data_IF_442964283702
#
_entry.id   IF_442964283702
#
_cell.length_a   1.000
_cell.length_b   1.000
_cell.length_c   1.000
_cell.angle_alpha   90.00
_cell.angle_beta   90.00
_cell.angle_gamma   90.00
#
_symmetry.space_group_name_H-M   'P 1'
#
loop_
_entity.id
_entity.type
_entity.pdbx_description
1 polymer ?
#
# COMPACT_ATOMS: atom_id res chain seq x y z
N UNK A 1 9.67 -15.35 13.28
CA UNK A 1 9.42 -16.07 14.44
C UNK A 1 8.59 -15.62 15.63
N UNK A 2 8.60 -14.57 15.93
CA UNK A 2 7.49 -13.77 16.87
C UNK A 2 5.91 -13.25 16.56
N UNK A 3 6.04 -13.04 15.29
CA UNK A 3 5.02 -12.78 14.57
C UNK A 3 4.24 -14.25 14.56
N UNK A 4 4.49 -15.62 14.23
CA UNK A 4 3.56 -17.19 14.20
C UNK A 4 3.11 -17.68 15.69
N UNK A 5 3.85 -16.91 16.55
CA UNK A 5 3.73 -17.32 17.77
C UNK A 5 2.41 -16.64 18.88
N UNK A 6 2.64 -15.17 18.46
CA UNK A 6 1.36 -14.10 18.81
C UNK A 6 -0.08 -14.36 17.91
N UNK A 7 0.34 -15.09 16.71
CA UNK A 7 -1.03 -15.17 16.45
C UNK A 7 -1.69 -16.71 16.66
N UNK A 8 -0.47 -17.57 16.60
CA UNK A 8 -1.45 -18.83 17.27
C UNK A 8 -1.63 -18.56 18.79
N UNK A 9 -1.25 -17.71 19.52
CA UNK A 9 -1.79 -17.47 20.87
C UNK A 9 -2.97 -16.85 20.96
N UNK A 10 -3.23 -15.61 20.29
CA UNK A 10 -4.92 -15.07 19.52
C UNK A 10 -5.80 -15.93 19.03
N UNK A 11 -5.66 -17.23 18.25
CA UNK A 11 -5.85 -18.29 17.76
C UNK A 11 -6.71 -19.08 18.99
N UNK A 12 -5.75 -19.57 19.48
CA UNK A 12 -5.92 -19.87 21.29
C UNK A 12 -7.37 -19.27 22.15
N UNK A 13 -7.64 -18.39 22.06
CA UNK A 13 -8.09 -17.74 23.04
C UNK A 13 -9.43 -17.38 22.27
N UNK A 14 -9.49 -17.49 20.79
CA UNK A 14 -10.90 -17.53 20.38
C UNK A 14 -11.74 -19.10 20.09
N UNK A 15 -10.88 -19.67 20.93
CA UNK A 15 -11.51 -20.95 21.01
C UNK A 15 -11.98 -22.09 19.35
N UNK A 16 -10.51 -21.77 18.47
CA UNK A 16 -10.78 -22.43 17.13
C UNK A 16 -9.67 -23.81 17.64
N UNK A 17 -10.07 -24.87 17.23
CA UNK A 17 -9.07 -26.08 17.30
C UNK A 17 -7.67 -25.79 16.31
N UNK A 18 -6.50 -26.06 17.15
CA UNK A 18 -5.27 -26.16 16.58
C UNK A 18 -5.19 -26.65 15.03
N UNK A 19 -6.26 -27.88 14.69
CA UNK A 19 -6.31 -28.56 13.40
C UNK A 19 -6.79 -27.93 12.48
N UNK A 20 -8.14 -27.25 12.72
CA UNK A 20 -9.01 -26.59 11.42
C UNK A 20 -8.47 -24.91 10.84
N UNK A 21 -7.13 -25.11 10.96
CA UNK A 21 -6.44 -23.62 10.47
C UNK A 21 -5.88 -23.51 9.17
N UNK A 22 -6.52 -22.86 8.15
CA UNK A 22 -5.63 -22.45 6.80
C UNK A 22 -4.07 -22.07 6.66
N UNK A 23 -3.24 -21.89 7.73
CA UNK A 23 -2.05 -21.15 8.01
C UNK A 23 -1.15 -22.71 8.33
N UNK A 24 -2.53 -23.80 9.05
CA UNK A 24 -1.43 -25.01 9.11
C UNK A 24 -1.54 -25.85 7.79
N UNK A 25 -2.55 -25.62 6.97
CA UNK A 25 -2.22 -26.39 5.64
C UNK A 25 -1.87 -25.99 4.76
N UNK A 26 -0.88 -25.29 5.19
CA UNK A 26 0.18 -24.45 4.23
C UNK A 26 1.74 -25.19 4.93
N UNK A 27 2.10 -25.16 5.95
CA UNK A 27 3.64 -26.00 6.12
C UNK A 27 3.47 -27.77 5.72
N UNK A 28 2.34 -28.22 5.51
CA UNK A 28 2.36 -29.39 4.93
C UNK A 28 1.67 -29.09 3.34
N UNK A 29 2.62 -28.16 2.31
CA UNK A 29 2.21 -27.80 1.06
C UNK A 29 2.97 -29.18 0.25
N UNK A 30 3.03 -30.71 0.59
CA UNK A 30 3.22 -31.48 -0.52
C UNK A 30 2.11 -31.46 -1.64
N UNK A 31 2.72 -30.87 -2.79
CA UNK A 31 2.36 -30.96 -4.30
C UNK A 31 0.61 -31.43 -4.37
N UNK A 32 -0.31 -31.15 -3.76
CA UNK A 32 -1.45 -32.21 -3.93
C UNK A 32 -2.69 -31.27 -3.48
N UNK A 33 -2.60 -30.07 -2.47
CA UNK A 33 -4.06 -28.73 -2.78
C UNK A 33 -4.25 -27.87 -3.65
N UNK A 34 -5.24 -28.44 -3.86
CA UNK A 34 -6.65 -27.67 -4.42
C UNK A 34 -6.82 -26.24 -4.72
N UNK A 35 -6.51 -25.85 -3.38
CA UNK A 35 -7.15 -24.54 -2.63
C UNK A 35 -6.13 -23.40 -2.91
N UNK A 36 -6.86 -21.98 -3.76
CA UNK A 36 -5.76 -20.92 -3.79
C UNK A 36 -5.32 -20.45 -2.93
N UNK A 37 -3.66 -20.73 -2.80
CA UNK A 37 -2.65 -20.10 -1.91
C UNK A 37 -3.26 -18.42 -1.75
N UNK A 38 -3.55 -18.32 -0.72
CA UNK A 38 -4.21 -17.29 0.02
C UNK A 38 -2.94 -16.32 -0.07
N UNK A 39 -3.32 -15.15 -0.87
CA UNK A 39 -2.06 -14.13 -0.69
C UNK A 39 -1.52 -13.51 0.77
N UNK A 40 -0.18 -13.29 0.51
CA UNK A 40 0.28 -12.97 1.85
C UNK A 40 -0.26 -11.45 2.46
N UNK A 41 -0.11 -10.76 1.52
CA UNK A 41 -0.97 -9.10 1.43
C UNK A 41 -2.16 -9.90 2.58
N UNK A 42 -3.34 -10.35 2.00
CA UNK A 42 -4.40 -10.22 2.21
C UNK A 42 -4.85 -11.23 3.85
N UNK A 43 -3.60 -11.77 4.49
CA UNK A 43 -3.35 -13.11 5.25
C UNK A 43 -2.72 -12.00 6.49
N UNK A 44 -2.13 -10.99 6.44
CA UNK A 44 -1.80 -10.24 6.95
C UNK A 44 -3.11 -9.08 7.75
N UNK A 45 -3.63 -8.26 6.78
CA UNK A 45 -4.87 -8.03 6.79
C UNK A 45 -5.65 -8.58 7.47
N UNK A 46 -6.14 -9.80 7.40
CA UNK A 46 -6.80 -10.93 8.48
C UNK A 46 -6.18 -10.87 9.58
N UNK A 47 -5.12 -11.17 9.58
CA UNK A 47 -4.44 -10.73 11.50
C UNK A 47 -4.37 -9.33 11.40
N UNK A 48 -3.89 -8.40 11.05
CA UNK A 48 -4.20 -7.01 11.59
C UNK A 48 -6.08 -6.66 11.93
N UNK A 49 -6.97 -7.17 11.35
CA UNK A 49 -8.09 -7.43 11.82
C UNK A 49 -8.20 -7.81 13.07
N UNK A 50 -8.17 -9.13 13.04
CA UNK A 50 -8.21 -9.74 14.46
C UNK A 50 -7.85 -8.97 15.59
N UNK A 51 -6.66 -8.60 15.66
CA UNK A 51 -5.72 -8.32 16.42
C UNK A 51 -6.22 -6.31 16.56
N UNK A 52 -7.15 -6.23 15.97
CA UNK A 52 -7.83 -5.18 15.97
C UNK A 52 -9.21 -5.30 16.92
N UNK A 53 -9.86 -6.22 16.20
CA UNK A 53 -11.17 -7.13 17.39
C UNK A 53 -10.81 -7.31 18.61
N UNK A 54 -9.49 -7.93 18.96
CA UNK A 54 -9.47 -8.60 20.59
C UNK A 54 -8.17 -7.21 21.37
N UNK A 55 -8.14 -6.14 20.40
CA UNK A 55 -7.43 -5.24 21.32
C UNK A 55 -5.88 -5.68 21.46
N UNK A 56 -5.40 -6.12 20.48
CA UNK A 56 -3.91 -6.59 20.17
C UNK A 56 -2.99 -5.59 19.83
N UNK A 57 -2.72 -4.34 20.69
CA UNK A 57 -1.87 -3.35 20.22
C UNK A 57 -0.65 -4.14 19.35
N UNK A 58 0.38 -4.95 20.25
CA UNK A 58 1.61 -5.11 19.84
C UNK A 58 1.19 -6.40 17.91
N UNK A 59 0.61 -7.21 17.84
CA UNK A 59 0.23 -7.47 17.20
C UNK A 59 0.17 -6.69 15.49
N UNK A 60 -0.65 -5.55 16.07
CA UNK A 60 -1.56 -4.42 15.30
C UNK A 60 0.08 -4.01 14.55
N UNK A 61 0.74 -3.26 15.35
CA UNK A 61 2.06 -2.96 14.98
C UNK A 61 3.49 -3.94 14.33
N UNK A 62 3.08 -5.09 14.59
CA UNK A 62 3.67 -5.49 13.77
C UNK A 62 3.97 -6.39 12.96
N UNK A 63 2.34 -5.86 12.57
CA UNK A 63 2.00 -6.49 11.05
C UNK A 63 2.18 -5.43 10.00
N UNK A 64 1.88 -3.99 10.60
CA UNK A 64 1.97 -3.24 9.75
C UNK A 64 3.55 -3.08 8.66
N UNK A 65 4.51 -2.96 9.44
CA UNK A 65 5.39 -3.04 8.72
C UNK A 65 5.89 -4.88 7.75
N UNK A 66 5.33 -5.62 7.62
CA UNK A 66 5.18 -6.74 7.08
C UNK A 66 4.26 -6.16 5.57
N UNK A 67 2.86 -5.47 5.95
CA UNK A 67 2.30 -4.78 4.66
C UNK A 67 2.96 -4.34 3.94
N UNK A 68 3.48 -3.25 4.60
CA UNK A 68 4.71 -2.31 3.68
C UNK A 68 5.41 -2.69 3.04
N UNK A 69 6.49 -3.51 3.58
CA UNK A 69 7.30 -4.87 2.65
C UNK A 69 6.49 -5.20 1.44
N UNK A 70 5.50 -6.10 1.51
CA UNK A 70 4.69 -6.82 0.74
C UNK A 70 4.29 -5.22 -0.74
N UNK A 71 4.15 -4.33 -0.11
CA UNK A 71 3.22 -3.46 -0.51
C UNK A 71 4.62 -2.54 -1.69
N UNK A 72 5.75 -2.72 -1.03
CA UNK A 72 6.84 -1.76 -1.83
C UNK A 72 7.13 -3.28 -2.65
N UNK A 73 7.80 -4.62 -2.37
CA UNK A 73 8.03 -5.67 -3.45
C UNK A 73 6.89 -5.54 -4.75
N UNK A 74 5.95 -4.90 -4.91
CA UNK A 74 5.25 -5.39 -5.76
C UNK A 74 5.40 -4.31 -6.82
N UNK A 75 5.69 -2.81 -6.47
CA UNK A 75 6.09 -2.06 -7.24
C UNK A 75 7.77 -1.87 -7.78
N UNK A 76 8.45 -2.70 -7.69
CA UNK A 76 9.59 -2.83 -8.16
C UNK A 76 9.51 -3.91 -9.50
N UNK A 77 10.12 -3.12 -10.68
CA UNK A 77 9.31 -3.19 -11.88
C UNK A 77 10.38 -4.70 -12.36
N UNK A 78 10.55 -5.79 -11.77
CA UNK A 78 12.03 -6.72 -11.89
C UNK A 78 10.63 -7.70 -12.51
N UNK A 79 9.49 -7.84 -12.42
CA UNK A 79 9.40 -9.38 -13.18
C UNK A 79 7.83 -9.17 -13.75
N UNK A 80 7.55 -9.03 -15.06
CA UNK A 80 7.34 -8.85 -16.19
C UNK A 80 6.12 -9.41 -16.11
N UNK A 81 5.58 -10.31 -15.23
CA UNK A 81 4.34 -11.05 -15.35
C UNK A 81 3.60 -11.24 -13.73
N UNK A 82 4.04 -10.67 -13.51
CA UNK A 82 3.42 -10.97 -11.75
C UNK A 82 2.54 -9.38 -11.51
N UNK A 83 2.44 -8.55 -12.04
CA UNK A 83 1.67 -7.07 -11.93
C UNK A 83 0.26 -7.14 -11.87
N UNK A 84 -0.12 -8.34 -13.08
CA UNK A 84 -1.63 -8.60 -12.96
C UNK A 84 -2.52 -8.92 -12.10
N UNK A 85 -2.13 -10.15 -11.53
CA UNK A 85 -3.04 -10.91 -11.04
C UNK A 85 -2.98 -10.00 -9.28
N UNK A 86 -1.74 -8.91 -9.04
CA UNK A 86 -1.87 -8.28 -8.02
C UNK A 86 -2.87 -6.73 -7.81
N UNK A 87 -2.81 -6.45 -9.06
CA UNK A 87 -3.05 -5.04 -8.75
C UNK A 87 -5.02 -5.49 -8.77
N UNK A 88 -5.62 -6.65 -8.76
CA UNK A 88 -6.67 -6.73 -8.54
C UNK A 88 -7.02 -6.71 -7.05
N UNK A 89 -5.66 -7.61 -6.17
CA UNK A 89 -5.98 -7.47 -4.79
C UNK A 89 -5.63 -6.70 -3.72
N UNK A 90 -4.93 -5.97 -4.46
CA UNK A 90 -4.10 -4.21 -4.00
C UNK A 90 -5.57 -3.62 -4.54
N UNK A 91 -6.24 -3.44 -5.31
CA UNK A 91 -7.77 -2.86 -5.07
C UNK A 91 -8.46 -2.99 -4.29
N UNK A 92 -8.94 -4.93 -4.46
CA UNK A 92 -9.64 -5.44 -3.72
C UNK A 92 -9.51 -4.35 -1.62
N UNK A 93 -8.39 -5.15 -1.45
CA UNK A 93 -7.55 -4.51 -0.11
C UNK A 93 -8.15 -2.78 0.22
N UNK A 94 -7.16 -2.19 -0.72
CA UNK A 94 -7.84 -0.59 -0.61
C UNK A 94 -9.23 0.04 -0.57
N UNK A 95 -9.98 -0.82 -1.84
CA UNK A 95 -11.51 -0.72 -1.45
C UNK A 95 -11.68 -1.17 0.23
N UNK A 96 -11.66 -2.30 0.63
CA UNK A 96 -11.60 -2.76 1.74
C UNK A 96 -11.40 -1.97 3.04
N UNK A 97 -10.02 -1.55 3.05
CA UNK A 97 -9.94 -0.20 4.16
C UNK A 97 -9.93 1.10 3.74
N UNK A 98 -10.03 1.62 2.84
CA UNK A 98 -10.02 2.93 2.68
C UNK A 98 -11.48 4.00 1.95
N UNK A 99 -12.59 2.30 1.15
CA UNK A 99 -12.86 2.41 0.80
C UNK A 99 -14.79 3.09 1.51
N UNK A 100 -15.80 3.59 0.76
CA UNK A 100 -16.72 4.20 1.27
C UNK A 100 -17.76 2.86 2.33
N UNK A 101 -17.51 1.89 2.07
CA UNK A 101 -17.70 0.91 3.03
C UNK A 101 -17.25 0.21 3.30
N UNK A 102 -15.81 0.67 3.78
CA UNK A 102 -15.00 0.57 4.67
C UNK A 102 -15.37 -0.18 6.37
N UNK A 103 -14.95 -0.96 6.68
CA UNK A 103 -14.99 -1.36 8.35
C UNK A 103 -13.84 -0.52 8.63
N UNK A 104 -14.96 0.58 9.40
CA UNK A 104 -13.91 1.70 10.54
C UNK A 104 -13.03 0.18 11.52
N UNK A 105 -11.96 0.66 11.50
CA UNK A 105 -10.80 -0.23 12.19
C UNK A 105 -11.17 0.74 13.54
N UNK A 106 -10.72 0.18 14.94
CA UNK A 106 -10.55 1.18 15.82
C UNK A 106 -9.12 1.69 15.81
N UNK A 107 -8.12 0.79 15.00
CA UNK A 107 -6.91 1.05 14.87
C UNK A 107 -6.59 1.98 13.70
N UNK A 108 -6.57 3.44 12.92
CA UNK A 108 -6.54 4.35 11.93
C UNK A 108 -5.28 4.07 11.17
N UNK A 109 -3.95 3.30 11.54
CA UNK A 109 -2.07 3.17 11.51
C UNK A 109 -2.51 2.49 10.21
N UNK A 110 -3.18 0.97 10.09
CA UNK A 110 -3.17 0.40 8.82
C UNK A 110 -3.84 1.30 7.86
N UNK A 111 -5.21 1.71 7.81
CA UNK A 111 -5.91 2.77 6.54
C UNK A 111 -4.74 3.65 6.32
N UNK A 112 -3.91 4.32 7.81
CA UNK A 112 -2.82 5.92 7.24
C UNK A 112 -1.70 5.11 6.17
N UNK A 113 -1.13 3.98 6.36
CA UNK A 113 -0.17 3.15 5.99
C UNK A 113 -0.56 3.05 4.67
N UNK A 114 -1.19 2.29 4.44
CA UNK A 114 -1.86 1.99 3.15
C UNK A 114 -2.25 3.25 2.37
N UNK A 115 -2.88 4.40 2.74
CA UNK A 115 -3.39 5.31 2.15
C UNK A 115 -2.18 6.33 1.48
N UNK A 116 -1.22 6.71 2.71
CA UNK A 116 0.32 7.03 2.40
C UNK A 116 1.16 6.74 1.32
N UNK A 117 1.08 5.23 1.07
CA UNK A 117 1.93 4.39 0.21
C UNK A 117 1.05 4.62 -1.24
N UNK A 118 -0.26 4.29 -1.43
CA UNK A 118 -1.52 5.28 -2.48
C UNK A 118 -0.99 6.37 -2.87
N UNK A 119 -0.85 7.05 -2.03
CA UNK A 119 -1.02 8.31 -2.57
C UNK A 119 0.74 8.54 -2.62
N UNK A 120 1.62 8.24 -2.30
CA UNK A 120 2.96 8.09 -3.03
C UNK A 120 3.41 7.50 -4.30
N UNK A 121 2.84 6.25 -4.64
CA UNK A 121 2.68 5.43 -5.74
C UNK A 121 1.52 5.74 -6.65
N UNK A 122 0.76 6.61 -6.88
CA UNK A 122 -0.35 6.72 -7.41
C UNK A 122 -0.02 6.91 -8.90
N UNK A 123 1.06 7.71 -9.49
CA UNK A 123 1.34 7.49 -11.12
C UNK A 123 1.44 6.04 -11.46
N UNK A 124 2.01 5.27 -10.77
CA UNK A 124 2.30 4.04 -10.97
C UNK A 124 0.76 2.83 -11.12
N UNK A 125 -0.14 3.46 -9.76
CA UNK A 125 -1.41 2.60 -9.76
C UNK A 125 -2.21 3.00 -10.75
N UNK A 126 -2.26 4.40 -11.34
CA UNK A 126 -3.20 5.05 -11.94
C UNK A 126 -2.95 4.65 -13.45
N UNK A 127 -1.69 3.81 -14.34
CA UNK A 127 -1.68 3.15 -14.96
C UNK A 127 -2.22 2.07 -15.18
N UNK A 128 -2.89 1.32 -14.10
CA UNK A 128 -3.80 -0.17 -14.20
C UNK A 128 -4.78 0.25 -14.24
N UNK A 129 -5.51 -0.17 -15.57
CA UNK A 129 -7.24 -0.18 -15.42
C UNK A 129 -8.03 -0.88 -14.55
N UNK A 130 -7.67 -1.92 -14.10
CA UNK A 130 -8.54 -2.07 -13.26
C UNK A 130 -8.69 -0.89 -11.50
N UNK A 131 -7.24 -0.34 -11.56
CA UNK A 131 -7.30 0.50 -10.07
C UNK A 131 -8.39 2.08 -10.93
N UNK A 132 -8.03 1.92 -12.13
CA UNK A 132 -8.01 3.44 -12.84
C UNK A 132 -9.85 3.42 -13.09
N UNK A 133 -10.36 1.84 -12.91
CA UNK A 133 -11.82 1.78 -13.33
C UNK A 133 -12.55 2.05 -11.81
N UNK A 134 -11.80 1.21 -11.02
CA UNK A 134 -12.18 1.70 -9.57
C UNK A 134 -12.50 2.80 -8.73
N UNK A 135 -11.06 3.30 -8.99
CA UNK A 135 -11.20 5.32 -8.45
C UNK A 135 -12.33 5.93 -9.23
N UNK A 136 -12.51 5.44 -10.79
CA UNK A 136 -13.70 6.23 -11.57
C UNK A 136 -15.15 5.75 -10.95
N UNK A 137 -15.03 4.60 -10.86
CA UNK A 137 -16.46 4.15 -9.91
C UNK A 137 -16.81 4.90 -8.43
N UNK A 138 -15.78 5.65 -8.08
CA UNK A 138 -15.81 5.60 -6.42
C UNK A 138 -15.81 5.12 -5.17
N UNK A 139 -15.34 3.45 -5.37
CA UNK A 139 -15.26 2.20 -4.43
C UNK A 139 -14.11 2.43 -3.64
N UNK A 140 -13.03 3.03 -4.44
CA UNK A 140 -11.33 2.51 -3.53
C UNK A 140 -11.27 3.69 -2.43
N UNK A 141 -11.86 4.67 -2.48
CA UNK A 141 -11.68 5.83 -1.54
C UNK A 141 -13.22 6.46 -1.18
N UNK A 142 -12.81 6.58 0.39
CA UNK A 142 -14.01 7.45 0.66
C UNK A 142 -14.00 9.19 0.28
N UNK A 143 -14.77 9.79 0.87
CA UNK A 143 -14.43 11.08 0.16
C UNK A 143 -13.62 11.99 0.60
N UNK A 144 -13.30 11.36 2.11
CA UNK A 144 -12.28 12.23 2.50
C UNK A 144 -11.00 12.00 2.68
N UNK A 145 -10.31 10.58 1.98
CA UNK A 145 -9.73 10.08 1.50
C UNK A 145 -9.59 10.97 0.29
N UNK A 146 -10.24 10.68 -0.54
CA UNK A 146 -10.26 11.59 -2.31
C UNK A 146 -9.65 12.72 -1.89
N UNK A 147 -10.54 13.41 -1.35
CA UNK A 147 -10.10 15.24 -0.97
C UNK A 147 -8.87 14.95 -0.52
N UNK A 148 -8.42 14.39 0.26
CA UNK A 148 -7.19 14.22 0.83
C UNK A 148 -5.33 13.93 -0.20
N UNK A 149 -6.31 12.79 -0.89
CA UNK A 149 -5.10 12.10 -2.22
C UNK A 149 -5.50 13.78 -3.39
N UNK A 150 -6.36 14.34 -3.65
CA UNK A 150 -6.25 15.69 -4.79
C UNK A 150 -5.76 16.26 -4.19
N UNK A 151 -6.10 16.84 -2.61
CA UNK A 151 -5.01 18.14 -2.21
C UNK A 151 -3.16 17.48 -1.95
N UNK A 152 -3.25 16.73 -2.15
CA UNK A 152 -1.58 15.94 -1.83
C UNK A 152 -1.35 16.23 -3.47
N UNK A 153 -1.59 15.88 -4.39
CA UNK A 153 -1.22 15.59 -5.49
C UNK A 153 -1.33 16.89 -6.44
N UNK A 154 -2.54 18.11 -6.06
CA UNK A 154 -2.02 19.57 -6.07
C UNK A 154 -1.08 20.16 -5.50
N UNK A 155 -0.72 19.74 -4.25
CA UNK A 155 0.40 20.23 -3.59
C UNK A 155 1.62 19.42 -4.31
N UNK A 156 2.17 18.46 -4.85
CA UNK A 156 3.22 17.76 -5.47
C UNK A 156 3.36 18.62 -7.15
N UNK A 157 2.26 19.19 -7.73
CA UNK A 157 1.95 19.89 -9.19
C UNK A 157 2.77 21.13 -8.83
N UNK A 158 2.30 22.09 -7.60
CA UNK A 158 2.65 23.21 -7.49
C UNK A 158 4.33 23.15 -7.36
N UNK A 159 4.90 22.43 -6.22
CA UNK A 159 6.18 22.42 -5.75
C UNK A 159 6.71 21.87 -7.00
N UNK A 160 6.36 21.14 -7.63
CA UNK A 160 7.63 20.77 -9.07
C UNK A 160 7.55 21.92 -10.08
N UNK A 161 6.26 22.48 -10.26
CA UNK A 161 6.09 24.05 -11.09
C UNK A 161 7.19 24.80 -10.30
N UNK A 162 7.40 25.36 -9.36
CA UNK A 162 8.21 25.99 -8.48
C UNK A 162 9.83 26.13 -8.18
N UNK A 163 10.26 24.88 -8.64
CA UNK A 163 11.51 24.30 -9.12
C UNK A 163 11.96 24.90 -10.30
N UNK A 164 10.76 24.55 -11.20
CA UNK A 164 11.26 24.70 -12.59
C UNK A 164 11.42 26.17 -12.91
N UNK A 165 10.53 27.27 -12.02
CA UNK A 165 10.66 28.60 -12.63
C UNK A 165 11.82 28.66 -11.92
N UNK A 166 12.56 28.27 -10.98
CA UNK A 166 13.79 29.15 -10.06
C UNK A 166 15.25 28.68 -10.69
N UNK A 167 14.64 27.60 -12.24
CA UNK A 167 16.07 26.90 -12.81
C UNK A 167 16.08 28.61 -14.13
N UNK A 168 15.45 29.05 -14.19
CA UNK A 168 14.99 29.89 -15.51
C UNK A 168 15.59 30.98 -15.02
N UNK A 169 16.23 31.62 -13.80
CA UNK A 169 16.68 32.46 -13.77
C UNK A 169 17.55 32.83 -13.24
N UNK A 170 18.89 32.18 -14.19
CA UNK A 170 20.03 32.84 -14.22
C UNK A 170 20.19 33.88 -15.20
N UNK A 171 20.41 35.16 -14.52
CA UNK A 171 20.48 36.08 -15.64
C UNK A 171 21.97 35.38 -16.39
N UNK A 172 22.11 35.59 -17.84
CA UNK A 172 23.29 35.33 -18.59
C UNK A 172 24.01 36.77 -18.83
N UNK A 173 25.27 36.96 -17.66
CA UNK A 173 25.87 38.01 -17.10
C UNK A 173 26.77 37.95 -18.81
N UNK A 174 26.49 38.78 -20.01
CA UNK A 174 27.20 39.23 -21.08
C UNK A 174 28.67 39.75 -19.86
N UNK A 175 29.59 39.39 -20.25
CA UNK A 175 31.01 40.32 -20.66
C UNK A 175 31.26 39.85 -21.96
N UNK A 176 30.98 40.80 -22.86
CA UNK A 176 32.26 41.04 -23.90
C UNK A 176 33.90 41.35 -23.92
N UNK A 177 34.47 41.05 -25.34
CA UNK A 177 35.10 41.82 -25.62
C UNK A 177 36.08 42.78 -24.51
N UNK A 178 37.43 42.75 -24.60
CA UNK A 178 38.38 43.88 -25.38
C UNK A 178 39.66 42.73 -25.59
N UNK A 179 39.74 43.03 -27.61
CA UNK A 179 41.08 43.20 -27.99
C UNK A 179 41.80 44.52 -27.72
N UNK A 180 42.98 44.15 -27.88
CA UNK A 180 44.20 45.34 -28.14
C UNK A 180 45.33 44.69 -27.34
N UNK A 181 46.83 44.54 -27.87
CA UNK A 181 48.03 45.00 -27.41
C UNK A 181 48.84 46.14 -26.77
N UNK A 182 49.61 46.72 -26.20
CA UNK A 182 50.99 46.51 -27.67
C UNK A 182 52.18 45.53 -26.96
#
# INVERSE_FOLDING_TARGET
MVSILCSAMLMHMCGMPFGEHYINSHFDCTDDCIEPCEHPLRRFLKVYMMADRYDCPTIRRAVVPLVNEQLEEHISPHVGDSFQDLSGEIVQITAELCGPDSSQLADPFLRRSLFDWLAYNFDVCIQEPSFRSAIGQGILLDARLTATLLLKLGKQIKDSRSHSRERSFRPESSIGSSIFGP
#
